data_IF_424006254921
#
_entry.id   IF_424006254921
#
_cell.length_a   1.000
_cell.length_b   1.000
_cell.length_c   1.000
_cell.angle_alpha   90.00
_cell.angle_beta   90.00
_cell.angle_gamma   90.00
#
_symmetry.space_group_name_H-M   'P 1'
#
loop_
_entity.id
_entity.type
_entity.pdbx_description
1 polymer ?
#
# COMPACT_ATOMS: atom_id res chain seq x y z
N UNK A 1 -7.81 13.53 9.32
CA UNK A 1 -6.88 15.09 9.68
C UNK A 1 -5.70 15.22 9.61
N UNK A 2 -5.40 16.33 9.95
CA UNK A 2 -4.02 17.11 9.22
C UNK A 2 -2.73 16.19 10.42
N UNK A 3 -3.06 16.25 10.98
CA UNK A 3 -2.24 15.60 12.30
C UNK A 3 -2.23 14.38 12.44
N UNK A 4 -2.35 13.19 12.08
CA UNK A 4 -3.17 11.61 12.25
C UNK A 4 -1.57 11.75 11.94
N UNK A 5 -1.04 10.57 13.19
CA UNK A 5 0.08 9.98 12.99
C UNK A 5 0.13 8.46 12.77
N UNK A 6 0.58 7.49 11.99
CA UNK A 6 0.92 6.07 11.88
C UNK A 6 1.26 5.43 13.60
N UNK A 7 0.10 5.11 13.88
CA UNK A 7 0.35 4.76 15.44
C UNK A 7 0.47 3.20 14.96
N UNK A 8 1.83 2.32 15.51
CA UNK A 8 1.85 1.40 14.93
C UNK A 8 2.02 0.16 16.08
N UNK A 9 1.38 1.13 17.18
CA UNK A 9 1.15 -0.12 18.38
C UNK A 9 -0.73 -0.65 18.24
N UNK A 10 -0.92 0.01 17.15
CA UNK A 10 -2.26 -0.53 17.34
C UNK A 10 -2.41 -1.12 15.73
N UNK A 11 -3.40 -1.69 15.55
CA UNK A 11 -4.24 -2.51 14.08
C UNK A 11 -4.31 -1.45 13.02
N UNK A 12 -3.56 -1.15 12.09
CA UNK A 12 -4.28 0.15 10.99
C UNK A 12 -4.17 -0.81 9.72
N UNK A 13 -4.99 -0.36 8.80
CA UNK A 13 -5.06 -0.89 7.31
C UNK A 13 -4.31 0.42 6.61
N UNK A 14 -3.21 -0.30 5.94
CA UNK A 14 -2.25 0.07 4.56
C UNK A 14 -2.52 -0.26 3.60
N UNK A 15 -2.48 0.66 2.47
CA UNK A 15 -2.31 0.62 0.89
C UNK A 15 -0.96 1.29 0.77
N UNK A 16 -0.13 0.18 -0.41
CA UNK A 16 1.21 0.37 -0.92
C UNK A 16 1.25 0.78 -2.26
N UNK A 17 0.92 2.00 -2.71
CA UNK A 17 0.80 2.22 -4.60
C UNK A 17 2.57 1.99 -5.04
N UNK A 18 2.56 0.97 -5.72
CA UNK A 18 4.21 0.84 -6.06
C UNK A 18 4.46 0.10 -5.33
N UNK A 19 3.93 -1.34 -4.79
CA UNK A 19 4.41 -1.87 -3.88
C UNK A 19 6.15 -3.09 -4.02
N UNK A 20 5.51 -3.34 -5.23
CA UNK A 20 7.01 -3.95 -5.93
C UNK A 20 8.43 -2.95 -6.20
N UNK A 21 7.95 -1.15 -5.91
CA UNK A 21 8.98 -0.72 -5.60
C UNK A 21 10.44 -1.17 -5.36
N UNK A 22 11.55 -0.55 -5.03
CA UNK A 22 12.64 -0.62 -4.15
C UNK A 22 12.55 -0.15 -2.81
N UNK A 23 12.75 -0.81 -1.86
CA UNK A 23 12.42 -1.27 -0.26
C UNK A 23 11.24 -1.04 0.26
N UNK A 24 9.75 -0.59 -0.90
CA UNK A 24 8.41 -0.72 -0.74
C UNK A 24 8.21 -1.92 0.19
N UNK A 25 8.86 -3.35 -1.06
CA UNK A 25 8.05 -4.28 -0.50
C UNK A 25 8.59 -5.00 1.22
N UNK A 26 9.79 -4.22 1.67
CA UNK A 26 10.52 -4.47 2.94
C UNK A 26 9.47 -3.77 3.88
N UNK A 27 8.95 -2.48 3.75
CA UNK A 27 7.71 -1.61 4.43
C UNK A 27 6.70 -2.78 4.74
N UNK A 28 6.53 -2.94 3.64
CA UNK A 28 5.19 -4.00 3.57
C UNK A 28 5.06 -5.28 4.45
N UNK A 29 6.31 -5.54 4.06
CA UNK A 29 6.75 -7.24 4.87
C UNK A 29 6.70 -7.00 6.57
N UNK A 30 7.32 -5.91 6.87
CA UNK A 30 7.44 -4.80 8.49
C UNK A 30 6.01 -4.91 8.65
N UNK A 31 4.87 -4.26 8.04
CA UNK A 31 4.18 -3.80 8.50
C UNK A 31 2.67 -5.23 8.88
N UNK A 32 2.93 -6.10 7.73
CA UNK A 32 1.81 -7.37 7.51
C UNK A 32 2.94 -8.25 9.05
N UNK A 33 4.51 -8.43 9.23
CA UNK A 33 4.25 -8.78 10.53
C UNK A 33 4.00 -8.11 11.71
N UNK A 34 3.65 -7.15 11.67
CA UNK A 34 3.61 -6.36 12.67
C UNK A 34 1.65 -6.51 12.82
N UNK A 35 0.97 -7.46 12.40
CA UNK A 35 -0.20 -7.82 12.25
C UNK A 35 -1.30 -6.27 11.79
N UNK A 36 -0.42 -5.59 11.17
CA UNK A 36 -1.40 -4.38 10.22
C UNK A 36 -2.39 -5.23 8.84
N UNK A 37 -3.48 -4.36 8.59
CA UNK A 37 -3.60 -4.92 7.07
C UNK A 37 -3.26 -4.35 6.57
N UNK A 38 -2.28 -4.93 5.14
CA UNK A 38 -1.69 -4.41 4.32
C UNK A 38 -2.27 -4.35 2.86
N UNK A 39 -2.24 -3.41 2.29
CA UNK A 39 -2.90 -4.05 0.82
C UNK A 39 -1.81 -3.08 -0.25
N UNK A 40 -1.51 -3.64 -1.33
CA UNK A 40 -0.82 -2.78 -2.15
C UNK A 40 -0.93 -3.20 -4.03
N UNK A 41 -0.49 -2.00 -4.58
CA UNK A 41 -0.89 -2.16 -6.05
C UNK A 41 0.82 -2.37 -6.71
N UNK A 42 0.52 -2.77 -7.82
CA UNK A 42 1.80 -2.47 -8.92
C UNK A 42 1.27 -3.03 -10.24
N UNK A 43 2.02 -1.72 -11.57
CA UNK A 43 1.21 -1.89 -12.98
C UNK A 43 2.15 -3.92 -13.58
N UNK A 44 3.09 -4.27 -12.43
CA UNK A 44 4.03 -5.67 -13.03
C UNK A 44 4.20 -6.40 -11.80
N UNK A 45 3.67 -7.96 -12.13
CA UNK A 45 3.47 -8.90 -11.18
C UNK A 45 5.45 -9.69 -11.01
N UNK A 46 5.23 -10.14 -9.98
CA UNK A 46 7.19 -10.21 -10.14
C UNK A 46 7.08 -11.43 -9.06
N UNK A 47 7.90 -12.00 -8.41
CA UNK A 47 8.20 -13.04 -7.49
C UNK A 47 8.60 -12.17 -6.39
N UNK A 48 8.88 -11.04 -5.68
CA UNK A 48 8.89 -10.39 -4.94
C UNK A 48 7.29 -9.86 -4.12
N UNK A 49 6.63 -10.10 -5.07
CA UNK A 49 4.87 -10.14 -4.39
C UNK A 49 4.72 -11.44 -4.39
N UNK A 50 4.87 -12.29 -4.99
CA UNK A 50 4.84 -13.86 -4.13
C UNK A 50 5.15 -13.95 -2.80
N UNK A 51 6.10 -13.40 -1.97
CA UNK A 51 6.08 -13.53 -1.06
C UNK A 51 5.88 -12.39 0.25
N UNK A 52 5.40 -11.67 -0.29
CA UNK A 52 4.17 -10.33 0.33
C UNK A 52 2.98 -11.47 0.64
N UNK A 53 2.38 -11.61 -1.26
CA UNK A 53 1.02 -12.64 -0.70
C UNK A 53 1.55 -13.66 0.50
N UNK A 54 2.67 -14.21 0.49
CA UNK A 54 2.73 -15.34 1.78
C UNK A 54 2.49 -14.78 2.72
N UNK A 55 2.88 -13.08 3.34
CA UNK A 55 2.60 -12.54 4.59
C UNK A 55 1.26 -12.15 4.93
N UNK A 56 0.57 -12.58 3.72
CA UNK A 56 -1.06 -11.85 3.64
C UNK A 56 -1.33 -10.45 3.31
N UNK A 57 -0.46 -9.89 2.83
CA UNK A 57 -0.85 -8.66 1.65
C UNK A 57 -1.64 -9.33 0.23
N UNK A 58 -2.72 -8.15 -0.09
CA UNK A 58 -3.67 -8.51 -0.73
C UNK A 58 -2.74 -7.32 -1.64
N UNK A 59 -2.51 -8.59 -2.89
CA UNK A 59 -1.62 -7.51 -4.04
C UNK A 59 -2.76 -7.75 -5.86
N UNK A 60 -2.68 -6.39 -5.74
CA UNK A 60 -3.16 -6.07 -7.15
C UNK A 60 -2.40 -5.72 -8.21
N UNK A 61 -2.32 -6.45 -9.58
CA UNK A 61 -2.19 -5.83 -10.68
C UNK A 61 -2.57 -4.89 -11.39
N UNK A 62 -2.37 -3.94 -11.82
CA UNK A 62 -2.76 -2.67 -12.27
C UNK A 62 -3.39 -1.49 -11.06
N UNK A 63 -3.24 -0.28 -11.59
CA UNK A 63 -3.64 0.61 -10.86
C UNK A 63 -5.44 0.96 -11.09
N UNK A 64 -6.02 0.88 -9.58
CA UNK A 64 -7.56 1.28 -10.44
C UNK A 64 -7.77 1.84 -9.25
N UNK A 65 -8.58 2.67 -9.23
CA UNK A 65 -8.96 3.45 -8.12
C UNK A 65 -9.72 2.85 -6.82
N UNK A 66 -10.62 2.04 -7.06
CA UNK A 66 -11.09 0.76 -6.85
C UNK A 66 -10.50 -0.15 -5.64
N UNK A 67 -8.72 -0.10 -6.11
CA UNK A 67 -7.70 -0.51 -5.00
C UNK A 67 -7.62 0.31 -3.61
N UNK A 68 -8.05 1.81 -4.12
CA UNK A 68 -7.85 2.06 -2.75
C UNK A 68 -9.33 2.25 -1.75
N UNK A 69 -9.25 1.08 -0.50
CA UNK A 69 -10.31 1.14 -0.26
C UNK A 69 -10.20 1.88 1.35
N UNK A 70 -11.47 2.03 2.28
CA UNK A 70 -11.05 2.99 3.30
C UNK A 70 -10.38 2.61 3.88
N UNK A 71 -8.61 2.62 3.44
CA UNK A 71 -7.87 2.32 4.39
C UNK A 71 -7.37 3.32 5.58
N UNK A 72 -6.88 3.46 6.41
CA UNK A 72 -6.29 4.47 7.47
C UNK A 72 -4.93 4.95 6.92
N UNK A 73 -4.26 4.55 6.06
CA UNK A 73 -3.07 5.15 5.34
C UNK A 73 -3.18 4.73 3.76
N UNK A 74 -2.25 6.00 3.27
CA UNK A 74 -1.72 5.26 1.99
C UNK A 74 -0.31 5.61 1.70
N UNK A 75 0.29 5.05 1.54
CA UNK A 75 1.94 5.18 1.08
C UNK A 75 1.94 5.12 -0.79
N UNK A 76 3.23 5.55 -0.91
CA UNK A 76 3.70 5.22 -2.46
C UNK A 76 5.27 5.06 -2.62
N UNK A 77 5.56 4.87 -3.77
CA UNK A 77 6.86 4.39 -4.27
C UNK A 77 6.98 5.81 -4.72
N UNK A 78 8.56 6.71 -4.73
CA UNK A 78 8.22 7.91 -5.23
C UNK A 78 8.88 7.67 -6.58
N UNK A 79 8.60 6.76 -7.47
CA UNK A 79 8.11 6.27 -8.75
C UNK A 79 6.65 6.41 -9.08
N UNK A 80 6.42 6.37 -8.17
CA UNK A 80 4.19 6.91 -8.49
C UNK A 80 4.10 8.40 -8.88
N UNK A 81 3.57 8.30 -10.14
CA UNK A 81 3.36 10.31 -10.75
C UNK A 81 2.16 10.62 -9.45
N UNK A 82 2.11 12.12 -8.77
CA UNK A 82 0.58 12.55 -8.57
C UNK A 82 -0.75 11.76 -9.36
N UNK A 83 -0.34 11.80 -10.38
CA UNK A 83 -1.69 12.09 -11.67
C UNK A 83 -2.54 10.28 -11.48
N UNK A 84 -1.16 9.45 -10.93
CA UNK A 84 -1.75 7.87 -10.81
C UNK A 84 -3.38 7.96 -10.03
N UNK A 85 -4.34 7.23 -11.28
CA UNK A 85 -5.54 7.20 -10.07
C UNK A 85 -5.81 6.47 -8.83
N UNK A 86 -4.69 5.57 -8.04
CA UNK A 86 -4.83 5.39 -6.91
C UNK A 86 -4.50 6.47 -6.33
N UNK A 87 -3.84 7.49 -6.47
CA UNK A 87 -2.88 8.57 -5.61
C UNK A 87 -3.98 9.46 -5.78
N UNK A 88 -4.89 9.96 -6.96
CA UNK A 88 -6.16 10.51 -7.04
C UNK A 88 -7.35 10.21 -6.08
N UNK A 89 -7.79 8.85 -5.98
CA UNK A 89 -8.52 8.75 -5.34
C UNK A 89 -8.33 8.79 -4.21
N UNK A 90 -7.26 8.41 -3.10
CA UNK A 90 -6.89 8.38 -1.93
C UNK A 90 -6.73 10.03 -1.63
N UNK A 91 -6.04 11.14 -2.17
CA UNK A 91 -6.86 12.48 -2.28
C UNK A 91 -8.13 12.41 -1.79
N UNK A 92 -9.18 12.26 -2.56
CA UNK A 92 -10.26 11.83 -2.49
C UNK A 92 -10.80 11.51 -1.04
N UNK A 93 -10.43 10.48 -0.28
CA UNK A 93 -11.11 9.82 0.61
C UNK A 93 -10.89 10.93 1.80
N UNK A 94 -9.00 11.18 1.54
CA UNK A 94 -8.88 12.12 2.57
C UNK A 94 -7.89 11.50 3.37
#
# INVERSE_FOLDING_TARGET
>A
MANEKLDLSVSNSVHIIGIGGAGMGAIAEVLATMGHEVSGSDIKDSHRLDRLRAFGVEIYIGHDPRNVKEVNFVARSTAISDSNVECLQALKNG
#
